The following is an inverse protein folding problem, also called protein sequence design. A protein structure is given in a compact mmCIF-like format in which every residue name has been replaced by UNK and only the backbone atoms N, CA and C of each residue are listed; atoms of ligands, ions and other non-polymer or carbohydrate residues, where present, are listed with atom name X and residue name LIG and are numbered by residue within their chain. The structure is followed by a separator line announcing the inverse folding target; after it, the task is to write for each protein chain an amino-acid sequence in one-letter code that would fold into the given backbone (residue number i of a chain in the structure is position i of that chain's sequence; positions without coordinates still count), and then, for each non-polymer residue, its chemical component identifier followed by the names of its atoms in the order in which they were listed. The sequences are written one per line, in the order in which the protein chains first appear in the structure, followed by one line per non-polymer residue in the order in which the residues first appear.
data_IF_096258265446
#
_entry.id   IF_096258265446
#
_cell.length_a   1.000
_cell.length_b   1.000
_cell.length_c   1.000
_cell.angle_alpha   90.00
_cell.angle_beta   90.00
_cell.angle_gamma   90.00
#
_symmetry.space_group_name_H-M   'P 1'
#
loop_
_entity.id
_entity.type
_entity.pdbx_description
1 polymer ?
#
# COMPACT_ATOMS: atom_id res chain seq x y z
N UNK A 1 1.09 16.94 2.15
CA UNK A 1 0.87 15.53 2.21
C UNK A 1 0.73 14.54 1.15
N UNK A 2 2.31 14.00 0.59
CA UNK A 2 2.58 13.30 -0.57
C UNK A 2 3.11 11.25 -0.06
N UNK A 3 2.42 11.05 -1.52
CA UNK A 3 2.62 9.50 -0.99
C UNK A 3 4.32 9.23 -1.61
N UNK A 4 4.90 8.00 -1.38
CA UNK A 4 6.09 8.21 -1.69
C UNK A 4 6.69 8.94 -3.31
N UNK A 5 7.88 9.51 -3.47
CA UNK A 5 8.07 10.06 -4.59
C UNK A 5 7.89 9.22 -5.80
N UNK A 6 8.00 8.39 -6.11
CA UNK A 6 7.59 7.29 -7.01
C UNK A 6 6.36 6.78 -7.18
N UNK A 7 5.41 7.30 -7.21
CA UNK A 7 3.85 7.31 -6.70
C UNK A 7 3.27 8.42 -7.38
N UNK A 8 3.84 9.59 -7.29
CA UNK A 8 3.40 11.19 -7.76
C UNK A 8 3.12 11.46 -8.77
N UNK A 9 3.46 10.41 -9.99
CA UNK A 9 2.71 10.86 -11.25
C UNK A 9 1.32 9.85 -11.22
N UNK A 10 1.36 9.13 -10.64
CA UNK A 10 -0.11 8.34 -10.48
C UNK A 10 -1.25 9.13 -9.63
N UNK A 11 -2.39 9.19 -10.12
CA UNK A 11 -3.50 9.33 -9.64
C UNK A 11 -3.69 8.83 -8.08
N UNK A 12 -4.65 9.65 -7.23
CA UNK A 12 -3.99 9.59 -5.68
C UNK A 12 -5.44 9.97 -4.82
N UNK A 13 -5.51 9.28 -4.08
CA UNK A 13 -6.44 9.62 -2.70
C UNK A 13 -5.99 9.15 -1.36
N UNK A 14 -6.18 10.08 0.07
CA UNK A 14 -5.70 9.81 1.06
C UNK A 14 -6.37 8.46 1.67
N UNK A 15 -6.10 7.80 2.81
CA UNK A 15 -6.33 6.88 3.20
C UNK A 15 -8.09 7.22 3.90
N UNK A 16 -8.67 6.21 4.39
CA UNK A 16 -10.17 6.39 5.34
C UNK A 16 -9.61 5.30 6.10
N UNK A 17 -10.14 5.28 7.13
CA UNK A 17 -10.07 4.68 8.37
C UNK A 17 -11.55 2.85 7.76
N UNK A 18 -11.17 2.05 8.00
CA UNK A 18 -11.76 0.87 7.36
C UNK A 18 -11.18 0.97 5.92
N UNK A 19 -10.53 1.11 5.48
CA UNK A 19 -9.67 1.09 4.22
C UNK A 19 -9.18 -0.27 3.54
N UNK A 20 -10.11 -1.45 2.87
CA UNK A 20 -8.87 -2.34 2.63
C UNK A 20 -8.16 -2.25 1.78
N UNK A 21 -6.79 -2.35 1.58
CA UNK A 21 -5.69 -1.96 0.58
C UNK A 21 -5.30 -3.32 0.13
N UNK A 22 -4.57 -2.82 -0.94
CA UNK A 22 -3.60 -4.31 -1.35
C UNK A 22 -2.12 -3.48 -1.75
N UNK A 23 -1.05 -4.44 -1.95
CA UNK A 23 -0.06 -3.77 -2.17
C UNK A 23 0.11 -4.31 -3.91
N UNK A 24 0.31 -3.37 -4.41
CA UNK A 24 0.14 -3.28 -6.09
C UNK A 24 1.73 -2.41 -6.52
N UNK A 25 1.82 -3.05 -7.45
CA UNK A 25 3.14 -2.67 -8.57
C UNK A 25 2.54 -1.87 -9.48
N UNK A 26 2.68 -0.28 -9.33
CA UNK A 26 2.35 0.62 -10.20
C UNK A 26 3.34 1.27 -11.44
N UNK A 27 4.76 1.06 -10.89
CA UNK A 27 5.73 0.71 -12.35
C UNK A 27 6.45 -0.22 -11.94
N UNK A 28 7.87 -1.00 -13.43
CA UNK A 28 8.54 -1.11 -12.83
C UNK A 28 9.36 -1.66 -11.60
N UNK A 29 9.20 -0.46 -10.86
CA UNK A 29 10.29 -0.22 -9.84
C UNK A 29 9.14 0.05 -8.18
N UNK A 30 8.23 0.75 -8.69
CA UNK A 30 7.44 1.35 -7.51
C UNK A 30 6.41 0.48 -6.46
N UNK A 31 6.50 -0.20 -5.77
CA UNK A 31 5.27 -0.77 -4.99
C UNK A 31 4.49 0.17 -4.39
N UNK A 32 3.02 0.12 -4.08
CA UNK A 32 2.34 1.17 -3.51
C UNK A 32 1.14 0.82 -2.96
N UNK A 33 0.34 1.21 -2.40
CA UNK A 33 -1.08 0.59 -1.97
C UNK A 33 -2.32 1.04 -3.20
N UNK A 34 -3.25 0.45 -3.12
CA UNK A 34 -4.26 0.58 -4.14
C UNK A 34 -5.85 -0.34 -2.93
N UNK A 35 -6.75 0.36 -3.51
CA UNK A 35 -8.10 -0.12 -2.99
C UNK A 35 -8.34 -1.63 -3.47
N UNK A 36 -8.39 -2.55 -2.60
CA UNK A 36 -8.46 -4.15 -3.53
C UNK A 36 -10.24 -3.84 -4.09
N UNK A 37 -10.98 -2.88 -4.03
CA UNK A 37 -11.75 -3.04 -5.18
C UNK A 37 -11.37 -2.38 -6.23
N UNK A 38 -10.49 -1.72 -6.63
CA UNK A 38 -9.91 -1.05 -7.78
C UNK A 38 -9.12 -2.24 -8.31
N UNK A 39 -8.42 -3.28 -7.66
CA UNK A 39 -7.84 -4.19 -8.19
C UNK A 39 -8.91 -5.02 -8.22
N UNK A 40 -8.90 -5.64 -9.22
CA UNK A 40 -9.76 -6.78 -9.89
C UNK A 40 -8.79 -7.74 -10.33
N UNK A 41 -8.93 -9.17 -9.43
CA UNK A 41 -8.16 -9.94 -8.99
C UNK A 41 -7.43 -10.56 -10.44
N UNK A 42 -6.91 -10.61 -11.12
CA UNK A 42 -5.97 -10.95 -12.03
C UNK A 42 -6.56 -12.80 -12.90
N UNK A 43 -7.32 -12.98 -11.41
CA UNK A 43 -7.61 -14.68 -12.24
C UNK A 43 -9.22 -14.69 -12.87
N UNK A 44 -9.78 -13.39 -12.98
CA UNK A 44 -10.56 -13.28 -14.01
C UNK A 44 -10.30 -13.14 -15.52
N UNK A 45 -9.18 -12.83 -15.65
CA UNK A 45 -8.82 -13.07 -16.87
C UNK A 45 -8.05 -13.99 -17.67
N UNK A 46 -8.08 -15.06 -16.58
CA UNK A 46 -7.25 -16.54 -16.81
C UNK A 46 -9.14 -17.16 -17.70
N UNK A 47 -9.99 -17.10 -17.48
CA UNK A 47 -11.17 -17.51 -17.65
C UNK A 47 -11.59 -17.38 -18.83
N UNK A 48 -11.33 -16.40 -19.72
CA UNK A 48 -11.74 -15.40 -21.20
C UNK A 48 -11.42 -16.68 -22.26
N UNK A 49 -10.94 -17.55 -21.83
CA UNK A 49 -10.84 -18.67 -23.62
C UNK A 49 -11.96 -19.54 -23.48
N UNK A 50 -13.05 -20.00 -22.70
CA UNK A 50 -14.09 -20.02 -22.81
C UNK A 50 -15.58 -19.23 -23.22
N UNK A 51 -15.23 -18.62 -23.52
CA UNK A 51 -16.59 -17.74 -24.12
C UNK A 51 -16.57 -17.30 -25.19
N UNK A 52 -17.69 -17.75 -25.50
CA UNK A 52 -18.15 -17.95 -27.15
C UNK A 52 -18.00 -16.24 -27.79
N UNK A 53 -17.37 -17.10 -29.14
CA UNK A 53 -17.36 -15.41 -29.89
C UNK A 53 -18.25 -14.00 -30.21
N UNK A 54 -19.65 -13.90 -29.19
CA UNK A 54 -20.37 -12.83 -29.17
C UNK A 54 -19.90 -11.87 -28.08
N UNK A 55 -18.94 -12.62 -26.76
CA UNK A 55 -18.56 -12.55 -25.31
C UNK A 55 -17.34 -11.37 -26.14
N UNK A 56 -16.60 -11.92 -26.76
CA UNK A 56 -15.01 -11.22 -27.35
C UNK A 56 -15.66 -9.85 -28.52
N UNK A 57 -17.30 -9.91 -29.22
CA UNK A 57 -17.24 -8.69 -29.85
C UNK A 57 -17.77 -7.59 -28.82
N UNK A 58 -18.49 -8.16 -27.85
CA UNK A 58 -19.01 -7.69 -26.86
C UNK A 58 -17.96 -5.95 -26.52
N UNK A 59 -16.49 -7.15 -26.05
CA UNK A 59 -15.77 -6.76 -25.10
C UNK A 59 -14.53 -5.92 -26.08
N UNK A 60 -15.12 -5.63 -27.53
CA UNK A 60 -14.37 -4.67 -28.37
C UNK A 60 -15.22 -3.28 -28.71
N UNK A 61 -16.61 -3.41 -27.93
CA UNK A 61 -16.98 -2.23 -28.03
C UNK A 61 -17.66 -1.95 -26.83
N UNK A 62 -17.38 -2.13 -25.80
CA UNK A 62 -17.60 -1.54 -24.53
C UNK A 62 -16.18 -1.21 -23.88
N UNK A 63 -15.29 -0.04 -24.54
CA UNK A 63 -14.10 0.08 -23.93
C UNK A 63 -14.18 0.13 -22.26
N UNK A 64 -12.74 -1.19 -22.02
CA UNK A 64 -13.02 -1.26 -20.44
C UNK A 64 -12.74 0.22 -19.99
N UNK A 65 -13.35 0.35 -19.17
CA UNK A 65 -13.35 1.71 -17.52
C UNK A 65 -12.06 1.65 -17.24
N UNK A 66 -10.91 2.00 -18.05
CA UNK A 66 -9.49 1.87 -17.56
C UNK A 66 -9.88 3.67 -16.68
N UNK A 67 -10.65 3.32 -15.36
CA UNK A 67 -10.63 3.95 -14.51
C UNK A 67 -8.60 3.81 -13.76
N UNK A 68 -7.97 4.87 -14.37
CA UNK A 68 -6.39 4.63 -14.02
C UNK A 68 -6.72 3.95 -12.12
N UNK A 69 -5.71 2.93 -11.66
CA UNK A 69 -5.83 2.48 -10.59
C UNK A 69 -5.32 3.52 -9.62
N UNK A 70 -5.88 3.78 -8.53
CA UNK A 70 -5.68 5.47 -7.56
C UNK A 70 -4.53 4.88 -6.80
N UNK A 71 -3.17 5.45 -6.73
CA UNK A 71 -2.79 5.05 -5.60
C UNK A 71 -3.26 5.68 -3.92
N UNK A 72 -3.24 5.04 -2.90
CA UNK A 72 -3.35 5.47 -1.61
C UNK A 72 -2.43 5.87 -0.90
N UNK A 73 -2.28 6.99 -0.48
CA UNK A 73 -2.04 7.62 0.44
C UNK A 73 -1.94 7.50 1.66
N UNK A 74 -1.08 6.92 2.65
CA UNK A 74 -1.47 6.77 4.24
C UNK A 74 -0.69 7.89 5.05
N UNK A 75 -1.21 8.54 5.46
CA UNK A 75 -0.03 9.57 6.62
C UNK A 75 0.80 8.39 7.55
N UNK A 76 1.55 9.50 8.22
CA UNK A 76 2.82 9.01 9.08
C UNK A 76 1.80 8.80 10.36
N UNK A 77 1.89 7.59 11.41
CA UNK A 77 1.08 7.35 12.26
C UNK A 77 -0.15 6.57 12.12
N UNK A 78 -0.41 6.63 11.05
CA UNK A 78 -1.55 5.43 10.69
C UNK A 78 -1.49 4.19 11.47
N UNK A 79 -2.65 3.44 11.90
CA UNK A 79 -2.37 2.02 12.37
C UNK A 79 -3.07 1.43 11.30
N UNK A 80 -2.40 0.10 10.77
CA UNK A 80 -2.33 -0.92 9.84
C UNK A 80 -2.38 -2.58 10.42
N UNK A 81 -3.03 -2.76 9.70
CA UNK A 81 -3.44 -4.46 9.77
C UNK A 81 -2.95 -4.88 8.44
N UNK A 82 -1.44 -5.66 8.85
CA UNK A 82 -0.65 -6.25 7.59
C UNK A 82 -1.52 -7.76 7.48
N UNK A 83 -1.43 -8.68 6.31
CA UNK A 83 -2.03 -9.97 6.39
C UNK A 83 -1.14 -10.27 5.17
N UNK A 84 -1.43 -11.67 5.19
CA UNK A 84 -0.60 -12.59 3.89
C UNK A 84 0.72 -12.33 4.29
N UNK A 85 1.29 -12.25 5.55
CA UNK A 85 2.94 -12.29 5.74
C UNK A 85 3.53 -12.84 5.76
N UNK A 86 4.41 -12.73 4.40
CA UNK A 86 5.45 -13.91 3.71
C UNK A 86 6.23 -14.32 4.81
N UNK A 87 6.55 -16.31 4.87
CA UNK A 87 7.44 -16.81 5.93
C UNK A 87 8.92 -16.05 6.28
N UNK A 88 9.15 -15.65 4.89
CA UNK A 88 10.55 -15.13 4.43
C UNK A 88 10.39 -13.79 5.22
N UNK A 89 9.46 -13.05 4.90
CA UNK A 89 9.18 -11.83 6.28
C UNK A 89 9.25 -11.52 7.68
N UNK A 90 8.34 -12.70 8.11
CA UNK A 90 8.14 -13.65 9.14
C UNK A 90 9.68 -13.57 9.92
N UNK A 91 10.42 -14.25 9.20
CA UNK A 91 11.65 -15.12 9.46
C UNK A 91 12.88 -13.56 10.02
N UNK A 92 12.37 -12.85 9.25
CA UNK A 92 13.37 -11.28 8.57
C UNK A 92 13.15 -10.48 10.03
N UNK A 93 11.87 -10.52 10.08
CA UNK A 93 11.16 -9.13 11.51
C UNK A 93 11.50 -10.13 12.79
N UNK A 94 11.74 -11.43 12.71
CA UNK A 94 11.24 -12.32 14.41
C UNK A 94 10.28 -12.51 15.56
N UNK A 95 8.73 -12.75 13.62
CA UNK A 95 7.34 -13.37 14.10
C UNK A 95 7.24 -14.22 13.71
N UNK A 96 6.32 -15.11 14.12
CA UNK A 96 5.58 -16.06 13.41
C UNK A 96 4.10 -15.35 12.90
N UNK A 97 3.71 -14.74 13.05
CA UNK A 97 1.99 -14.82 12.53
C UNK A 97 2.27 -14.11 11.17
N UNK A 98 1.13 -14.75 10.16
CA UNK A 98 1.07 -14.24 9.33
C UNK A 98 0.10 -12.80 9.39
N UNK A 99 -0.76 -12.03 10.27
CA UNK A 99 -0.88 -10.91 10.36
C UNK A 99 -0.53 -10.19 11.67
N UNK A 100 -0.05 -9.13 11.55
CA UNK A 100 0.64 -8.14 12.35
C UNK A 100 0.16 -7.03 12.58
N UNK A 101 -0.19 -5.88 13.16
CA UNK A 101 -0.42 -4.61 13.28
C UNK A 101 0.94 -4.21 13.26
N UNK A 102 0.73 -3.03 12.39
CA UNK A 102 1.93 -1.33 12.24
C UNK A 102 1.48 -0.52 12.58
N UNK A 103 2.36 0.52 12.34
CA UNK A 103 2.04 1.62 12.25
C UNK A 103 2.75 2.38 11.16
N UNK A 104 2.10 3.06 10.35
CA UNK A 104 2.54 3.54 9.08
C UNK A 104 3.55 4.73 8.98
N UNK A 105 5.09 4.77 8.96
CA UNK A 105 6.01 5.20 8.85
C UNK A 105 6.69 6.11 7.89
N UNK A 106 7.76 6.98 7.71
CA UNK A 106 8.48 7.29 7.02
C UNK A 106 9.89 7.64 7.15
N UNK A 107 10.92 6.60 6.79
CA UNK A 107 12.43 6.77 7.25
C UNK A 107 13.11 7.53 7.04
N UNK A 108 12.55 8.24 5.72
CA UNK A 108 13.21 9.27 5.06
C UNK A 108 12.87 10.57 4.80
N UNK A 109 13.42 11.58 4.56
CA UNK A 109 12.70 13.32 4.04
C UNK A 109 13.58 13.25 2.56
N UNK A 110 14.04 12.61 2.26
CA UNK A 110 14.80 12.78 0.66
C UNK A 110 13.68 12.12 -0.45
N UNK A 111 13.38 13.26 -0.73
CA UNK A 111 12.49 13.23 -2.56
C UNK A 111 12.86 11.96 -3.42
N UNK A 112 14.29 11.53 -3.59
CA UNK A 112 14.36 10.65 -4.18
C UNK A 112 14.68 9.71 -4.06
N UNK A 113 14.22 8.92 -2.66
CA UNK A 113 14.22 7.39 -2.22
C UNK A 113 13.02 7.20 -1.30
N UNK A 114 12.98 5.97 -1.48
CA UNK A 114 11.52 4.90 -0.79
C UNK A 114 11.91 4.88 0.32
N UNK A 115 10.85 5.84 1.05
CA UNK A 115 10.66 6.12 2.43
C UNK A 115 9.28 5.79 3.18
N UNK A 116 8.46 5.00 2.14
CA UNK A 116 7.05 4.79 2.77
C UNK A 116 7.81 3.26 3.79
N UNK A 117 6.96 3.22 4.50
CA UNK A 117 7.41 2.09 5.78
C UNK A 117 6.29 1.83 7.15
N UNK A 118 6.22 0.76 7.17
CA UNK A 118 5.56 0.13 8.59
C UNK A 118 6.46 -0.20 9.47
N UNK A 119 6.25 0.12 10.76
CA UNK A 119 6.96 0.05 12.15
C UNK A 119 6.50 -1.34 12.95
N UNK A 120 6.60 -2.34 12.61
CA UNK A 120 5.70 -3.62 13.84
C UNK A 120 5.86 -3.40 15.33
N UNK A 121 4.95 -4.27 15.99
CA UNK A 121 5.15 -3.63 17.46
C UNK A 121 6.71 -3.92 18.34
N UNK A 122 7.07 -4.80 17.53
CA UNK A 122 8.17 -5.14 17.88
C UNK A 122 9.63 -4.33 17.52
N UNK A 123 9.21 -3.15 17.09
CA UNK A 123 10.22 -1.63 16.41
C UNK A 123 10.84 -2.39 15.03
N UNK A 124 10.62 -3.43 14.91
CA UNK A 124 11.52 -3.51 13.52
C UNK A 124 10.33 -3.21 12.26
N UNK A 125 11.09 -2.17 11.68
CA UNK A 125 10.74 -1.02 10.39
C UNK A 125 11.02 -2.05 8.92
N UNK A 126 10.07 -1.76 8.11
CA UNK A 126 10.10 -2.81 6.73
C UNK A 126 9.42 -1.65 5.84
N UNK A 127 10.62 -1.46 4.47
CA UNK A 127 10.01 -0.41 3.53
C UNK A 127 8.68 -0.75 2.65
N UNK A 128 7.88 -0.70 2.59
CA UNK A 128 6.58 -0.81 1.74
C UNK A 128 7.12 -1.98 0.45
N UNK A 129 8.35 -1.08 0.18
CA UNK A 129 9.21 -1.96 -1.32
C UNK A 129 9.38 -3.45 -1.41
N UNK A 130 9.37 -3.66 0.45
CA UNK A 130 10.09 -4.83 0.61
C UNK A 130 8.63 -6.10 1.15
N UNK A 131 7.11 -5.36 1.03
CA UNK A 131 6.35 -6.45 0.63
C UNK A 131 6.22 -6.89 -0.68
N UNK A 132 5.46 -7.91 -0.59
CA UNK A 132 5.37 -8.82 -1.48
C UNK A 132 3.59 -7.83 -2.65
N UNK A 133 3.65 -8.05 -3.76
CA UNK A 133 2.70 -7.98 -4.30
C UNK A 133 1.57 -8.45 -4.24
N UNK A 134 0.06 -7.61 -3.75
CA UNK A 134 -1.03 -8.77 -3.69
C UNK A 134 -0.95 -8.78 -2.29
N UNK A 135 -0.35 -8.33 -1.75
CA UNK A 135 -0.16 -8.35 0.28
C UNK A 135 -1.44 -7.57 0.97
N UNK A 136 -2.12 -7.79 1.54
CA UNK A 136 -3.78 -7.47 2.30
C UNK A 136 -3.12 -5.98 3.39
N UNK A 137 -3.77 -5.06 3.36
CA UNK A 137 -3.54 -4.32 4.19
C UNK A 137 -5.06 -3.68 4.38
N UNK A 138 -4.89 -3.60 5.81
CA UNK A 138 -6.30 -2.90 6.24
C UNK A 138 -5.93 -1.59 7.10
N UNK A 139 -6.39 -0.58 7.14
CA UNK A 139 -6.48 0.69 8.06
C UNK A 139 -7.29 0.96 8.86
N UNK A 140 -6.48 0.70 10.16
CA UNK A 140 -7.66 0.43 11.24
C UNK A 140 -7.90 2.53 11.50
N UNK A 141 -6.85 2.68 12.11
CA UNK A 141 -6.98 4.29 12.38
C UNK A 141 -6.10 5.35 12.18
N UNK A 142 -6.54 6.36 11.91
CA UNK A 142 -5.86 7.37 11.32
C UNK A 142 -5.39 8.43 12.38
N UNK A 143 -6.36 8.34 13.77
CA UNK A 143 -6.69 9.27 14.99
C UNK A 143 -4.70 9.91 15.07
N UNK A 144 -3.97 9.25 15.30
CA UNK A 144 -2.47 9.11 15.36
C UNK A 144 -1.71 9.94 14.84
N UNK A 145 -2.24 9.84 13.39
CA UNK A 145 -1.42 10.93 12.07
C UNK A 145 -2.31 11.99 12.17
N UNK A 146 -3.36 12.41 12.34
CA UNK A 146 -3.48 13.53 12.45
C UNK A 146 -3.16 15.03 13.74
N UNK A 147 -2.99 13.56 15.57
CA UNK A 147 -1.80 14.67 15.89
C UNK A 147 -0.50 14.86 15.61
N UNK A 148 -0.35 14.34 15.32
CA UNK A 148 1.11 14.50 14.37
C UNK A 148 1.51 15.76 13.17
N UNK A 149 0.12 16.10 12.54
CA UNK A 149 -0.08 17.10 11.40
C UNK A 149 -0.23 18.67 12.63
N UNK A 150 -0.65 18.24 13.72
CA UNK A 150 -1.25 19.64 14.56
C UNK A 150 0.11 19.62 15.52
N UNK A 151 0.73 18.74 15.84
CA UNK A 151 2.21 19.38 16.66
C UNK A 151 3.42 19.71 16.12
N UNK A 152 3.51 21.22 16.60
CA UNK A 152 5.06 21.82 16.33
C UNK A 152 6.36 20.74 16.21
N UNK A 153 6.85 20.79 14.85
CA UNK A 153 8.23 19.95 15.19
C UNK A 153 8.92 20.46 16.36
N UNK A 154 9.02 19.88 17.03
CA UNK A 154 10.19 19.84 18.39
C UNK A 154 11.06 19.02 17.49
N UNK A 155 12.28 19.42 17.50
CA UNK A 155 13.62 19.81 16.77
C UNK A 155 14.31 18.02 18.17
N UNK A 156 13.64 16.82 17.51
CA UNK A 156 14.31 15.89 18.23
C UNK A 156 16.06 15.70 17.78
N UNK A 157 16.80 15.78 19.04
CA UNK A 157 18.21 15.56 19.18
C UNK A 157 18.83 14.10 18.83
N UNK A 158 19.73 15.11 17.74
CA UNK A 158 20.84 13.64 17.31
C UNK A 158 21.13 13.24 18.65
N UNK A 159 20.91 12.12 19.33
CA UNK A 159 21.85 11.06 19.80
C UNK A 159 22.88 10.34 19.42
N UNK A 160 24.31 10.57 19.49
CA UNK A 160 25.22 10.00 18.29
C UNK A 160 25.51 8.83 18.66
#
# INVERSE_FOLDING_TARGET
MMCDYSLMAFPSRLAVAGDELVVRRFDAKSLGLAAALDVRPVQERRNFTNQGFWARLRALFHPFSDNPIRAVCIPPGARLLIRDISARLQYECGFREELAEAVFTQISADANSFRDAVRFQNGVVVLLQRLHEGQSVRVLDLSSAEEQIGAPKGRQGVTI
#
